data_IF_442325771113
#
_entry.id   IF_442325771113
#
_cell.length_a   1.000
_cell.length_b   1.000
_cell.length_c   1.000
_cell.angle_alpha   90.00
_cell.angle_beta   90.00
_cell.angle_gamma   90.00
#
_symmetry.space_group_name_H-M   'P 1'
#
loop_
_entity.id
_entity.type
_entity.pdbx_description
1 polymer ?
#
# COMPACT_ATOMS: atom_id res chain seq x y z
N UNK A 1 8.26 24.94 -16.02
CA UNK A 1 7.54 24.08 -15.58
C UNK A 1 8.39 23.07 -14.57
N UNK A 2 7.96 23.23 -13.40
CA UNK A 2 8.39 22.38 -12.06
C UNK A 2 7.65 21.25 -12.58
N UNK A 3 7.69 20.35 -13.03
CA UNK A 3 7.35 18.91 -12.69
C UNK A 3 6.92 18.83 -11.42
N UNK A 4 5.55 19.23 -10.35
CA UNK A 4 4.78 18.89 -9.53
C UNK A 4 5.72 17.40 -9.29
N UNK A 5 6.45 16.73 -8.71
CA UNK A 5 7.44 15.56 -8.19
C UNK A 5 5.88 14.87 -7.51
N UNK A 6 5.02 14.27 -8.43
CA UNK A 6 4.04 13.59 -7.39
C UNK A 6 5.11 12.21 -6.76
N UNK A 7 5.53 12.41 -5.79
CA UNK A 7 6.13 11.48 -5.13
C UNK A 7 5.15 9.86 -5.43
N UNK A 8 5.67 8.69 -5.66
CA UNK A 8 5.47 7.68 -5.86
C UNK A 8 4.08 6.90 -5.17
N UNK A 9 3.52 6.76 -5.06
CA UNK A 9 2.38 5.87 -3.97
C UNK A 9 3.09 4.26 -4.04
N UNK A 10 3.46 3.99 -2.98
CA UNK A 10 4.25 2.02 -2.99
C UNK A 10 3.04 1.87 -1.87
N UNK A 11 2.35 0.47 -2.65
CA UNK A 11 1.84 -0.30 -1.41
C UNK A 11 2.77 -1.11 -1.32
N UNK A 12 3.14 -1.38 0.11
CA UNK A 12 4.19 -2.71 0.58
C UNK A 12 3.29 -3.75 1.40
N UNK A 13 3.42 -4.87 0.67
CA UNK A 13 2.19 -5.78 1.67
C UNK A 13 3.03 -7.06 1.87
N UNK A 14 3.11 -7.33 3.67
CA UNK A 14 3.97 -8.24 4.07
C UNK A 14 2.99 -8.66 5.00
N UNK A 15 3.07 -10.37 5.46
CA UNK A 15 2.71 -11.28 6.33
C UNK A 15 2.85 -10.61 7.68
N UNK A 16 1.40 -10.39 8.30
CA UNK A 16 1.46 -10.29 9.65
C UNK A 16 1.84 -11.09 10.67
N UNK A 17 2.78 -11.14 11.91
CA UNK A 17 2.79 -12.01 13.08
C UNK A 17 1.18 -13.02 13.37
N UNK A 18 0.05 -12.20 12.98
CA UNK A 18 -1.21 -12.92 13.52
C UNK A 18 -0.91 -13.90 12.32
N UNK A 19 -0.56 -14.54 10.98
CA UNK A 19 -0.51 -14.71 9.96
C UNK A 19 -1.70 -14.43 9.11
N UNK A 20 -2.26 -13.24 8.99
CA UNK A 20 -2.83 -12.34 8.02
C UNK A 20 -1.68 -11.60 6.92
N UNK A 21 -2.37 -11.23 6.01
CA UNK A 21 -1.21 -10.06 5.19
C UNK A 21 -1.87 -8.64 6.06
N UNK A 22 -0.98 -7.92 5.82
CA UNK A 22 -1.19 -6.68 6.08
C UNK A 22 -0.52 -5.45 5.16
N UNK A 23 -0.85 -4.38 5.05
CA UNK A 23 -0.30 -3.73 4.25
C UNK A 23 0.01 -2.07 4.46
N UNK A 24 0.66 -1.42 3.84
CA UNK A 24 1.48 0.06 4.41
C UNK A 24 1.36 0.84 2.83
N UNK A 25 0.50 2.18 2.88
CA UNK A 25 0.80 2.95 1.78
C UNK A 25 2.20 3.80 2.29
N UNK A 26 3.20 4.17 1.14
CA UNK A 26 4.10 4.79 1.33
C UNK A 26 4.46 5.84 0.89
N UNK A 27 4.49 7.34 0.63
CA UNK A 27 4.56 8.34 -0.13
C UNK A 27 6.20 8.94 -0.10
N UNK A 28 7.02 8.92 -0.96
CA UNK A 28 8.25 9.34 -0.99
C UNK A 28 9.23 8.71 0.48
N UNK A 29 8.61 7.56 0.60
CA UNK A 29 9.13 6.52 2.02
C UNK A 29 8.57 7.11 3.36
N UNK A 30 7.29 7.82 3.53
CA UNK A 30 6.91 8.07 4.35
C UNK A 30 5.54 7.72 4.41
N UNK A 31 4.95 6.71 5.63
CA UNK A 31 3.66 5.95 5.80
C UNK A 31 2.48 6.95 5.82
N UNK A 32 2.01 6.81 5.30
CA UNK A 32 0.62 7.71 5.10
C UNK A 32 -0.96 7.14 5.46
N UNK A 33 -0.50 5.64 5.71
CA UNK A 33 -1.73 4.63 5.78
C UNK A 33 -1.17 3.00 5.82
N UNK A 34 -2.49 2.57 6.66
CA UNK A 34 -1.81 0.97 7.26
C UNK A 34 -2.58 0.69 6.87
N UNK A 35 -3.38 -0.79 6.27
CA UNK A 35 -4.05 -1.96 5.87
C UNK A 35 -4.06 -3.08 7.00
N UNK A 36 -4.35 -4.00 7.89
CA UNK A 36 -4.59 -5.26 8.71
C UNK A 36 -5.89 -6.00 8.45
N UNK A 37 -5.50 -7.31 8.74
CA UNK A 37 -6.46 -8.08 8.52
C UNK A 37 -6.75 -9.27 7.42
N UNK A 38 -6.47 -9.24 6.70
CA UNK A 38 -6.73 -9.44 5.09
C UNK A 38 -6.10 -10.51 4.85
N UNK A 39 -6.85 -11.47 4.49
CA UNK A 39 -6.53 -13.21 3.73
C UNK A 39 -6.03 -13.20 2.89
N UNK A 40 -6.21 -12.36 1.58
CA UNK A 40 -4.98 -12.67 0.68
C UNK A 40 -4.75 -11.43 0.37
N UNK A 41 -3.16 -10.92 -0.36
CA UNK A 41 -2.80 -9.88 -0.60
C UNK A 41 -3.19 -9.03 -1.63
N UNK A 42 -4.05 -9.84 -2.70
CA UNK A 42 -4.95 -8.93 -3.42
C UNK A 42 -6.11 -8.34 -2.87
N UNK A 43 -6.90 -8.81 -1.97
CA UNK A 43 -8.15 -7.91 -0.98
C UNK A 43 -6.97 -6.80 -0.52
N UNK A 44 -5.78 -6.56 0.19
CA UNK A 44 -5.47 -5.78 0.28
C UNK A 44 -5.20 -4.39 -0.52
N UNK A 45 -5.09 -4.81 -1.85
CA UNK A 45 -4.66 -4.07 -2.80
C UNK A 45 -5.89 -3.55 -3.22
N UNK A 46 -7.34 -4.40 -3.17
CA UNK A 46 -8.31 -3.68 -3.55
C UNK A 46 -8.84 -2.91 -2.66
N UNK A 47 -8.69 -3.26 -1.62
CA UNK A 47 -9.33 -2.22 -0.06
C UNK A 47 -8.03 -0.89 -0.50
N UNK A 48 -7.20 -0.65 -0.96
CA UNK A 48 -6.48 0.57 -1.19
C UNK A 48 -7.28 1.39 -2.45
N UNK A 49 -7.66 0.70 -3.40
CA UNK A 49 -8.50 1.08 -4.55
C UNK A 49 -9.68 1.95 -4.02
N UNK A 50 -10.28 1.03 -3.08
CA UNK A 50 -11.72 1.68 -2.44
C UNK A 50 -11.53 2.29 -1.76
N UNK A 51 -10.19 3.23 -1.03
CA UNK A 51 -10.06 4.36 -0.42
C UNK A 51 -9.85 4.87 -1.61
N UNK A 52 -9.73 5.28 -2.88
CA UNK A 52 -9.67 6.46 -3.77
C UNK A 52 -8.22 5.90 -4.10
N UNK A 53 -7.23 4.99 -3.35
CA UNK A 53 -5.96 5.37 -3.54
C UNK A 53 -5.51 4.09 -4.62
N UNK A 54 -4.65 4.69 -5.62
CA UNK A 54 -4.01 3.73 -6.99
C UNK A 54 -2.11 3.84 -6.61
N UNK A 55 -1.92 2.70 -5.69
CA UNK A 55 -0.67 2.47 -5.81
C UNK A 55 0.35 2.76 -7.48
N UNK A 56 1.24 3.32 -7.18
CA UNK A 56 2.10 3.16 -8.90
C UNK A 56 2.89 1.98 -8.59
N UNK A 57 3.30 1.74 -7.09
CA UNK A 57 4.44 0.19 -6.94
C UNK A 57 3.51 -0.39 -6.04
N UNK A 58 3.64 -1.67 -6.21
CA UNK A 58 3.20 -2.59 -5.31
C UNK A 58 4.06 -3.55 -4.57
N UNK A 59 4.74 -3.74 -3.60
CA UNK A 59 5.72 -4.68 -3.32
C UNK A 59 5.64 -5.36 -2.12
N UNK A 60 5.74 -6.92 -2.46
CA UNK A 60 5.25 -8.23 -1.89
C UNK A 60 6.13 -8.84 -1.03
N UNK A 61 6.32 -8.77 0.50
CA UNK A 61 7.15 -9.33 1.22
C UNK A 61 6.74 -10.74 1.97
#
# INVERSE_FOLDING_TARGET
MEHDKHEPITLRIYRAPSGRWAGCLLVGGEDIGSFDGYDSPEALEEAARETGVYPDRVEVD
#
